data_IF_480898196280
#
_entry.id   IF_480898196280
#
_cell.length_a   1.000
_cell.length_b   1.000
_cell.length_c   1.000
_cell.angle_alpha   90.00
_cell.angle_beta   90.00
_cell.angle_gamma   90.00
#
_symmetry.space_group_name_H-M   'P 1'
#
loop_
_entity.id
_entity.type
_entity.pdbx_description
1 polymer ?
#
# COMPACT_ATOMS: atom_id res chain seq x y z
N UNK A 1 -72.05 -13.16 -28.49
CA UNK A 1 -70.52 -13.89 -28.85
C UNK A 1 -69.37 -12.05 -29.19
N UNK A 2 -69.09 -11.72 -28.25
CA UNK A 2 -68.76 -10.96 -29.26
C UNK A 2 -66.97 -10.87 -28.56
N UNK A 3 -65.82 -10.75 -28.71
CA UNK A 3 -64.60 -10.33 -28.71
C UNK A 3 -64.35 -9.35 -28.60
N UNK A 4 -63.95 -8.61 -27.66
CA UNK A 4 -63.28 -7.21 -27.59
C UNK A 4 -61.93 -7.10 -27.33
N UNK A 5 -61.03 -6.65 -28.16
CA UNK A 5 -59.45 -6.66 -28.85
C UNK A 5 -59.22 -5.43 -28.02
N UNK A 6 -58.49 -5.74 -26.50
CA UNK A 6 -57.84 -4.50 -26.07
C UNK A 6 -56.04 -4.00 -26.94
N UNK A 7 -56.60 -3.03 -27.22
CA UNK A 7 -55.03 -2.43 -27.81
C UNK A 7 -54.85 -1.84 -26.96
N UNK A 8 -52.73 -2.27 -26.33
CA UNK A 8 -52.32 -1.62 -25.45
C UNK A 8 -51.31 -0.50 -26.52
N UNK A 9 -51.40 0.26 -26.33
CA UNK A 9 -50.40 1.51 -26.72
C UNK A 9 -48.73 1.81 -25.80
N UNK A 10 -47.87 1.08 -26.22
CA UNK A 10 -46.75 1.20 -25.94
C UNK A 10 -46.63 3.00 -26.11
N UNK A 11 -46.13 3.59 -25.08
CA UNK A 11 -45.90 5.07 -25.10
C UNK A 11 -43.86 4.73 -24.58
N UNK A 12 -43.02 5.01 -26.12
CA UNK A 12 -41.76 5.08 -26.06
C UNK A 12 -40.86 6.67 -24.67
N UNK A 13 -40.85 6.49 -24.12
CA UNK A 13 -40.52 7.84 -23.03
C UNK A 13 -38.71 8.04 -24.06
N UNK A 14 -38.78 9.22 -24.91
CA UNK A 14 -37.40 9.42 -25.60
C UNK A 14 -36.62 9.99 -23.98
N UNK A 15 -35.90 9.98 -23.25
CA UNK A 15 -35.10 10.27 -22.71
C UNK A 15 -34.30 11.25 -23.48
N UNK A 16 -34.38 12.34 -23.59
CA UNK A 16 -33.26 13.67 -23.52
C UNK A 16 -32.49 13.54 -22.73
N UNK A 17 -31.20 13.48 -23.40
CA UNK A 17 -29.64 13.88 -22.51
C UNK A 17 -29.41 15.27 -21.92
N UNK A 18 -29.93 15.39 -20.63
CA UNK A 18 -29.52 16.27 -19.91
C UNK A 18 -28.25 16.85 -20.03
N UNK A 19 -28.51 17.86 -20.68
CA UNK A 19 -26.85 18.71 -20.76
C UNK A 19 -26.76 18.95 -19.15
N UNK A 20 -25.64 18.98 -18.89
CA UNK A 20 -24.54 19.33 -17.62
C UNK A 20 -24.62 20.62 -17.37
N UNK A 21 -25.25 21.13 -17.16
CA UNK A 21 -25.36 22.64 -16.34
C UNK A 21 -24.00 22.63 -15.87
N UNK A 22 -22.97 23.41 -16.53
CA UNK A 22 -21.48 24.14 -16.27
C UNK A 22 -22.36 25.30 -14.93
N UNK A 23 -22.90 24.48 -13.51
CA UNK A 23 -22.61 25.73 -12.23
C UNK A 23 -20.99 25.72 -12.11
N UNK A 24 -20.93 27.19 -12.02
CA UNK A 24 -19.11 27.22 -11.91
C UNK A 24 -19.38 27.12 -10.31
N UNK A 25 -19.16 26.38 -9.62
CA UNK A 25 -18.50 25.72 -8.24
C UNK A 25 -16.97 25.43 -8.28
N UNK A 26 -16.53 25.70 -7.09
CA UNK A 26 -15.26 26.05 -7.42
C UNK A 26 -14.68 24.56 -7.44
N UNK A 27 -14.02 23.93 -7.59
CA UNK A 27 -13.63 22.48 -8.03
C UNK A 27 -12.92 22.36 -6.60
N UNK A 28 -13.06 21.14 -6.79
CA UNK A 28 -12.99 20.37 -5.24
C UNK A 28 -11.89 20.37 -4.97
N UNK A 29 -11.10 20.52 -3.85
CA UNK A 29 -9.72 20.73 -3.52
C UNK A 29 -9.25 19.43 -3.64
N UNK A 30 -7.43 19.43 -4.34
CA UNK A 30 -7.47 17.98 -4.69
C UNK A 30 -6.93 17.43 -3.47
N UNK A 31 -6.98 16.56 -2.40
CA UNK A 31 -5.95 15.74 -1.80
C UNK A 31 -4.73 16.25 -1.17
N UNK A 32 -3.82 16.12 -2.51
CA UNK A 32 -2.37 16.66 -2.82
C UNK A 32 -2.18 18.25 -3.27
N UNK A 33 -3.45 18.98 -2.40
CA UNK A 33 -3.72 20.52 -2.81
C UNK A 33 -1.98 21.27 -2.06
N UNK A 34 -1.81 20.99 -1.00
CA UNK A 34 -0.12 21.30 -0.37
C UNK A 34 0.89 20.80 -1.47
N UNK A 35 0.69 19.87 -2.04
CA UNK A 35 2.00 19.01 -2.20
C UNK A 35 1.88 20.29 -3.85
N UNK A 36 0.75 20.16 -4.86
CA UNK A 36 0.69 20.89 -5.99
C UNK A 36 0.86 22.30 -6.10
N UNK A 37 0.65 23.03 -4.94
CA UNK A 37 1.58 24.05 -4.45
C UNK A 37 3.26 24.29 -4.53
N UNK A 38 3.83 23.25 -3.27
CA UNK A 38 5.10 23.04 -3.73
C UNK A 38 5.80 22.87 -4.78
N UNK A 39 5.07 21.74 -6.04
CA UNK A 39 5.46 21.55 -6.91
C UNK A 39 5.53 22.85 -8.15
N UNK A 40 4.20 23.21 -8.32
CA UNK A 40 3.95 24.35 -8.94
C UNK A 40 5.46 25.34 -8.92
N UNK A 41 5.19 25.68 -7.55
CA UNK A 41 6.25 27.17 -6.64
C UNK A 41 7.75 26.46 -7.46
N UNK A 42 7.82 25.54 -7.44
CA UNK A 42 9.28 25.19 -8.06
C UNK A 42 9.33 25.05 -9.85
N UNK A 43 8.37 25.84 -10.28
CA UNK A 43 8.06 25.36 -11.41
C UNK A 43 8.21 24.29 -12.52
N UNK A 44 7.59 23.42 -11.54
CA UNK A 44 7.66 22.02 -12.24
C UNK A 44 5.63 21.47 -12.71
N UNK A 45 5.77 20.61 -13.30
CA UNK A 45 4.45 19.96 -13.84
C UNK A 45 3.47 21.22 -14.57
N UNK A 46 3.11 22.29 -13.90
CA UNK A 46 2.66 23.70 -14.37
C UNK A 46 2.55 24.64 -14.40
N UNK A 47 2.41 25.51 -14.95
CA UNK A 47 2.68 27.06 -14.87
C UNK A 47 1.62 28.35 -13.68
N UNK A 48 0.83 27.20 -13.59
CA UNK A 48 0.22 27.83 -12.06
C UNK A 48 -0.85 26.41 -11.40
N UNK A 49 -1.26 26.77 -10.38
CA UNK A 49 -2.68 25.83 -9.36
C UNK A 49 -3.63 25.59 -10.50
N UNK A 50 -4.10 26.65 -11.51
CA UNK A 50 -5.27 26.71 -11.88
C UNK A 50 -5.60 25.77 -13.25
N UNK A 51 -4.10 25.40 -13.67
CA UNK A 51 -4.12 24.81 -15.08
C UNK A 51 -2.92 23.18 -14.55
N UNK A 52 -3.07 22.95 -13.27
CA UNK A 52 -2.78 22.26 -12.96
C UNK A 52 -3.51 20.56 -13.37
N UNK A 53 -4.46 20.73 -13.09
CA UNK A 53 -5.47 19.36 -13.80
C UNK A 53 -5.04 18.09 -12.67
N UNK A 54 -5.45 18.12 -11.04
CA UNK A 54 -4.72 17.28 -10.53
C UNK A 54 -5.11 15.12 -10.69
N UNK A 55 -6.24 15.21 -11.24
CA UNK A 55 -7.06 13.93 -11.21
C UNK A 55 -6.88 13.62 -12.90
N UNK A 56 -6.00 14.19 -13.52
CA UNK A 56 -5.49 13.55 -15.40
C UNK A 56 -4.54 12.74 -14.74
N UNK A 57 -4.95 11.45 -15.71
CA UNK A 57 -3.83 10.48 -16.09
C UNK A 57 -2.10 11.18 -16.00
N UNK A 58 -1.28 10.85 -15.55
CA UNK A 58 -0.37 11.28 -15.78
C UNK A 58 0.78 10.56 -17.05
N UNK A 59 0.80 10.93 -17.69
CA UNK A 59 1.72 10.66 -19.04
C UNK A 59 3.38 10.62 -19.12
N UNK A 60 3.61 9.42 -19.70
CA UNK A 60 5.51 9.60 -19.75
C UNK A 60 6.04 10.34 -19.81
N UNK A 61 5.77 11.08 -20.66
CA UNK A 61 6.10 12.48 -21.34
C UNK A 61 6.49 13.86 -19.96
N UNK A 62 5.40 13.66 -19.20
CA UNK A 62 4.91 14.91 -17.94
C UNK A 62 6.01 14.35 -16.78
N UNK A 63 6.45 12.76 -16.49
CA UNK A 63 7.24 11.87 -15.70
C UNK A 63 8.37 12.35 -15.61
N UNK A 64 9.18 12.05 -17.26
CA UNK A 64 10.18 12.22 -17.28
C UNK A 64 10.53 13.57 -16.98
N UNK A 65 9.79 14.57 -18.05
CA UNK A 65 9.91 15.79 -17.14
C UNK A 65 9.85 16.52 -15.61
N UNK A 66 9.02 15.88 -15.39
CA UNK A 66 9.04 16.08 -13.64
C UNK A 66 10.50 15.20 -13.03
N UNK A 67 10.49 14.55 -13.23
CA UNK A 67 12.31 13.30 -12.84
C UNK A 67 13.17 14.34 -13.06
N UNK A 68 13.49 15.04 -14.72
CA UNK A 68 14.23 15.68 -14.76
C UNK A 68 14.68 17.20 -13.92
N UNK A 69 13.04 17.84 -13.90
CA UNK A 69 13.77 18.95 -12.99
C UNK A 69 13.67 18.73 -11.21
N UNK A 70 13.56 17.58 -10.90
CA UNK A 70 13.77 17.32 -9.48
C UNK A 70 15.31 16.89 -9.01
N UNK A 71 16.02 16.08 -10.44
CA UNK A 71 17.52 15.70 -10.26
C UNK A 71 18.59 16.69 -11.01
N UNK A 72 18.17 17.57 -11.55
CA UNK A 72 19.10 18.14 -12.68
C UNK A 72 18.87 19.89 -12.82
N UNK A 73 19.43 20.51 -12.29
CA UNK A 73 18.78 21.76 -12.98
C UNK A 73 18.60 22.04 -13.93
N UNK A 74 18.49 22.00 -14.88
CA UNK A 74 18.22 21.83 -16.26
C UNK A 74 17.14 21.23 -16.85
N UNK A 75 16.22 21.53 -17.19
CA UNK A 75 14.75 20.62 -17.74
C UNK A 75 15.43 19.75 -19.11
N UNK A 76 15.33 18.74 -19.37
CA UNK A 76 15.43 18.28 -20.50
C UNK A 76 14.20 18.07 -21.19
N UNK A 77 14.29 18.25 -22.48
CA UNK A 77 13.23 18.49 -23.33
C UNK A 77 12.31 17.27 -23.60
N UNK A 78 11.17 18.03 -23.00
CA UNK A 78 10.10 16.61 -22.66
C UNK A 78 9.73 15.92 -23.72
N UNK A 79 10.09 14.38 -23.24
CA UNK A 79 9.61 13.62 -24.58
C UNK A 79 7.86 13.29 -24.95
N UNK A 80 7.62 13.45 -26.09
CA UNK A 80 6.00 14.08 -26.77
C UNK A 80 5.21 12.62 -26.07
N UNK A 81 5.68 11.61 -25.00
CA UNK A 81 4.28 10.75 -24.97
C UNK A 81 4.06 10.88 -24.11
N UNK A 82 2.33 10.89 -24.66
CA UNK A 82 1.13 10.91 -24.10
C UNK A 82 0.68 9.78 -23.33
N UNK A 83 1.43 8.19 -23.33
CA UNK A 83 1.27 7.14 -23.17
C UNK A 83 1.20 7.52 -21.61
N UNK A 84 -0.06 6.84 -20.81
CA UNK A 84 0.16 6.94 -19.25
C UNK A 84 0.92 5.90 -18.70
N UNK A 85 0.95 6.09 -17.52
CA UNK A 85 1.83 5.56 -16.31
C UNK A 85 0.89 4.95 -15.39
N UNK A 86 1.46 3.90 -15.02
CA UNK A 86 0.75 2.90 -14.06
C UNK A 86 1.65 3.52 -12.43
N UNK A 87 0.77 3.56 -11.15
CA UNK A 87 1.39 3.95 -10.28
C UNK A 87 2.68 3.42 -10.10
N UNK A 88 3.55 1.78 -10.25
CA UNK A 88 4.14 0.90 -10.03
C UNK A 88 5.65 1.67 -11.14
N UNK A 89 4.85 2.29 -12.06
CA UNK A 89 5.68 2.87 -13.00
C UNK A 89 6.53 4.25 -12.81
N UNK A 90 5.67 5.13 -12.42
CA UNK A 90 5.50 5.83 -11.20
C UNK A 90 6.83 5.98 -10.06
N UNK A 91 6.49 5.02 -9.63
CA UNK A 91 7.52 4.80 -8.02
C UNK A 91 8.79 4.48 -8.71
N UNK A 92 8.82 3.21 -9.82
CA UNK A 92 10.01 2.89 -10.31
C UNK A 92 11.02 3.66 -11.08
N UNK A 93 10.28 4.88 -11.97
CA UNK A 93 10.75 6.16 -12.10
C UNK A 93 11.64 6.73 -11.25
N UNK A 94 11.15 7.47 -10.21
CA UNK A 94 11.47 8.06 -9.01
C UNK A 94 12.56 7.17 -8.31
N UNK A 95 12.25 6.03 -8.08
CA UNK A 95 13.69 5.59 -7.41
C UNK A 95 14.71 5.42 -8.54
N UNK A 96 15.15 5.31 -10.03
CA UNK A 96 15.66 5.65 -10.48
C UNK A 96 16.77 6.84 -10.57
N UNK A 97 15.70 7.70 -11.12
CA UNK A 97 16.13 9.04 -10.90
C UNK A 97 17.26 9.79 -9.27
N UNK A 98 16.24 8.96 -8.37
CA UNK A 98 17.12 9.18 -7.27
C UNK A 98 18.38 8.56 -7.19
N UNK A 99 18.84 7.73 -7.82
CA UNK A 99 20.03 6.74 -7.82
C UNK A 99 19.58 5.28 -6.96
N UNK A 100 18.69 4.96 -6.74
CA UNK A 100 17.99 3.95 -5.87
C UNK A 100 17.89 2.66 -6.57
N UNK A 101 17.91 2.38 -7.40
CA UNK A 101 17.90 1.27 -8.46
C UNK A 101 18.89 0.12 -7.98
N UNK A 102 19.77 0.03 -7.26
CA UNK A 102 20.76 -0.83 -6.33
C UNK A 102 20.14 -1.44 -5.34
N UNK A 103 19.58 -0.35 -4.10
CA UNK A 103 18.95 -0.55 -3.28
C UNK A 103 17.62 -1.34 -3.70
N UNK A 104 16.94 -1.12 -4.50
CA UNK A 104 15.58 -1.81 -4.98
C UNK A 104 15.99 -3.37 -5.47
N UNK A 105 16.95 -3.70 -6.27
CA UNK A 105 17.71 -4.85 -6.68
C UNK A 105 18.00 -5.82 -5.51
N UNK A 106 18.68 -4.79 -4.22
CA UNK A 106 19.28 -5.80 -3.17
C UNK A 106 17.89 -6.04 -2.44
N UNK A 107 16.95 -5.53 -2.09
CA UNK A 107 15.61 -5.77 -1.52
C UNK A 107 15.18 -7.24 -2.14
N UNK A 108 15.00 -6.66 -3.54
CA UNK A 108 14.71 -8.19 -4.17
C UNK A 108 15.66 -9.00 -4.43
N UNK A 109 16.45 -9.11 -4.42
CA UNK A 109 17.75 -10.69 -4.30
C UNK A 109 17.84 -11.42 -2.83
N UNK A 110 17.59 -10.04 -1.84
CA UNK A 110 17.69 -10.64 -0.50
C UNK A 110 16.34 -12.03 -0.29
N UNK A 111 14.96 -11.24 -0.79
CA UNK A 111 13.71 -11.96 -0.95
C UNK A 111 13.75 -13.00 -1.51
N UNK A 112 14.83 -12.64 -2.83
CA UNK A 112 14.56 -14.58 -3.35
C UNK A 112 15.48 -15.19 -2.79
N UNK A 113 16.71 -15.24 -1.86
CA UNK A 113 17.72 -15.87 -1.32
C UNK A 113 16.93 -16.64 -0.31
N UNK A 114 16.27 -15.82 0.29
CA UNK A 114 15.48 -16.60 1.39
C UNK A 114 14.21 -17.30 0.80
N UNK A 115 14.05 -17.69 -0.62
CA UNK A 115 13.23 -18.98 -1.33
C UNK A 115 11.59 -18.55 -1.68
N UNK A 116 11.70 -16.38 -1.50
CA UNK A 116 10.60 -16.24 -2.05
C UNK A 116 10.65 -15.35 -3.70
N UNK A 117 9.66 -15.33 -4.71
CA UNK A 117 9.74 -15.22 -5.70
C UNK A 117 8.39 -13.92 -5.57
N UNK A 118 9.27 -13.01 -5.17
CA UNK A 118 8.47 -11.55 -4.84
C UNK A 118 8.22 -11.37 -6.28
N UNK A 119 6.81 -10.14 -6.65
CA UNK A 119 6.56 -9.40 -7.93
C UNK A 119 7.85 -8.18 -8.15
N UNK A 120 7.97 -8.68 -9.60
CA UNK A 120 8.75 -7.36 -10.29
C UNK A 120 9.00 -5.81 -9.41
N UNK A 121 7.87 -5.37 -9.13
CA UNK A 121 7.76 -4.15 -8.04
C UNK A 121 8.15 -3.79 -6.98
N UNK A 122 8.46 -5.15 -6.39
CA UNK A 122 9.07 -5.66 -5.02
C UNK A 122 10.16 -4.55 -4.47
N UNK A 123 11.07 -4.52 -4.90
CA UNK A 123 12.39 -3.68 -4.49
C UNK A 123 12.24 -2.12 -4.45
N UNK A 124 11.30 -1.73 -6.01
CA UNK A 124 11.00 -0.14 -6.00
C UNK A 124 10.23 0.16 -4.88
N UNK A 125 8.76 -0.81 -4.57
CA UNK A 125 7.59 -0.79 -3.93
C UNK A 125 8.25 -0.30 -2.76
N UNK A 126 9.22 -1.17 -1.94
CA UNK A 126 10.09 -1.22 -0.71
C UNK A 126 10.59 0.20 -0.63
N UNK A 127 11.06 0.78 -1.62
CA UNK A 127 11.69 1.78 -1.40
C UNK A 127 11.24 3.07 -1.90
N UNK A 128 9.98 2.99 -2.96
CA UNK A 128 9.31 4.28 -2.47
C UNK A 128 8.54 4.68 -1.19
N UNK A 129 8.13 3.38 -0.58
CA UNK A 129 7.29 3.60 0.69
C UNK A 129 8.38 3.75 2.03
N UNK A 130 9.49 3.02 2.09
CA UNK A 130 10.81 3.79 2.93
C UNK A 130 10.87 5.20 2.38
N UNK A 131 11.02 5.96 1.63
CA UNK A 131 11.05 7.35 1.41
C UNK A 131 9.84 7.88 1.93
N UNK A 132 8.62 7.48 2.06
CA UNK A 132 7.36 8.46 1.80
C UNK A 132 7.14 8.29 0.60
N UNK A 133 7.35 8.48 -0.48
CA UNK A 133 6.42 8.82 -1.78
C UNK A 133 5.13 8.43 -1.72
N UNK A 134 5.09 7.63 -0.83
CA UNK A 134 3.20 6.97 -1.46
C UNK A 134 2.64 7.12 0.19
N UNK A 135 1.22 7.51 0.11
CA UNK A 135 0.69 7.80 1.34
C UNK A 135 -1.04 7.33 1.31
N UNK A 136 -1.57 7.21 2.01
CA UNK A 136 -3.28 6.71 2.01
C UNK A 136 -3.77 8.18 1.84
N UNK A 137 -4.49 8.19 1.22
CA UNK A 137 -5.38 9.87 0.78
C UNK A 137 -6.15 9.76 2.23
N UNK A 138 -6.08 11.52 2.34
CA UNK A 138 -7.28 11.45 3.16
C UNK A 138 -8.86 11.58 3.12
N UNK A 139 -9.50 10.24 4.48
CA UNK A 139 -10.51 9.99 3.65
C UNK A 139 -11.62 10.98 3.95
N UNK A 140 -11.56 12.07 4.29
CA UNK A 140 -12.47 13.42 3.88
C UNK A 140 -12.66 13.78 2.77
N UNK A 141 -11.87 13.53 1.83
CA UNK A 141 -11.70 13.81 0.40
C UNK A 141 -12.64 12.56 -0.27
N UNK A 142 -12.81 11.59 -0.29
CA UNK A 142 -13.48 10.42 -1.05
C UNK A 142 -12.76 10.17 -1.98
N UNK A 143 -11.07 10.46 -1.59
CA UNK A 143 -10.26 9.75 -2.63
C UNK A 143 -9.16 8.30 -1.64
N UNK A 144 -9.07 7.49 -2.50
CA UNK A 144 -7.96 6.25 -2.15
C UNK A 144 -6.72 6.36 -2.82
N UNK A 145 -5.58 5.72 -2.35
CA UNK A 145 -4.59 5.34 -2.72
C UNK A 145 -5.16 4.26 -3.74
N UNK A 146 -4.14 4.51 -5.14
CA UNK A 146 -4.22 3.89 -6.20
C UNK A 146 -3.12 2.28 -6.50
N UNK A 147 -3.76 1.26 -7.06
CA UNK A 147 -3.25 0.29 -6.67
C UNK A 147 -1.85 0.27 -7.86
N UNK A 148 -0.88 -0.24 -7.57
CA UNK A 148 0.18 -0.33 -8.41
C UNK A 148 -0.04 -0.56 -10.18
N UNK A 149 -0.86 -1.19 -10.40
CA UNK A 149 -1.66 -1.00 -11.59
C UNK A 149 -2.08 -0.30 -12.27
N UNK A 150 -2.67 0.32 -11.28
CA UNK A 150 -3.77 1.76 -11.67
C UNK A 150 -2.75 2.44 -12.23
N UNK A 151 -3.67 3.36 -13.85
CA UNK A 151 -2.95 4.47 -13.98
C UNK A 151 -2.94 5.86 -12.80
N UNK A 152 -1.60 6.18 -13.09
CA UNK A 152 -0.96 7.73 -12.03
C UNK A 152 -1.84 8.52 -12.10
N UNK A 153 -2.29 9.51 -11.24
CA UNK A 153 -2.73 10.58 -11.38
C UNK A 153 -1.58 12.10 -11.62
N UNK A 154 -1.36 12.80 -11.95
CA UNK A 154 -1.02 14.12 -11.59
C UNK A 154 -0.86 14.33 -9.75
N UNK A 155 -1.87 14.35 -9.64
CA UNK A 155 -1.80 14.68 -7.75
C UNK A 155 -0.85 13.28 -7.45
N UNK A 156 -0.86 12.18 -7.67
CA UNK A 156 -0.03 11.25 -6.99
C UNK A 156 1.65 11.86 -7.28
N UNK A 157 1.60 12.26 -8.33
CA UNK A 157 3.23 12.85 -9.06
C UNK A 157 3.14 13.85 -8.17
N UNK A 158 2.85 14.99 -7.76
CA UNK A 158 2.77 15.99 -7.34
C UNK A 158 3.32 15.47 -5.82
N UNK A 159 2.71 14.52 -5.16
CA UNK A 159 3.13 14.27 -3.69
C UNK A 159 4.10 13.59 -3.47
N UNK A 160 4.44 12.50 -4.62
CA UNK A 160 6.17 12.39 -4.33
C UNK A 160 7.15 13.23 -4.59
N UNK A 161 6.54 14.42 -5.74
CA UNK A 161 7.81 15.25 -5.99
C UNK A 161 8.08 16.36 -4.89
N UNK A 162 6.70 16.34 -4.05
CA UNK A 162 6.80 17.57 -3.13
C UNK A 162 7.86 16.79 -1.91
N UNK A 163 8.00 15.61 -1.92
CA UNK A 163 8.53 14.59 -0.54
C UNK A 163 10.38 14.78 -1.26
N UNK A 164 10.11 14.44 -1.98
CA UNK A 164 11.95 14.69 -2.95
C UNK A 164 12.02 15.78 -2.78
N UNK A 165 11.48 16.81 -2.86
CA UNK A 165 11.68 18.55 -2.80
C UNK A 165 12.02 18.57 -1.60
N UNK A 166 11.72 18.18 -0.44
CA UNK A 166 11.68 18.07 0.99
C UNK A 166 12.80 17.28 1.92
N UNK A 167 13.40 16.29 0.93
CA UNK A 167 14.55 15.69 1.22
C UNK A 167 15.75 16.61 1.58
N UNK A 168 16.22 16.30 2.61
CA UNK A 168 17.54 16.85 3.39
C UNK A 168 19.12 16.26 2.95
N UNK A 169 18.40 14.90 2.19
CA UNK A 169 20.38 14.30 1.78
C UNK A 169 20.67 13.45 2.19
N UNK A 170 20.10 12.79 3.73
CA UNK A 170 20.42 11.71 4.23
C UNK A 170 19.61 10.39 4.09
N UNK A 171 18.09 10.92 3.64
CA UNK A 171 17.22 9.92 3.33
C UNK A 171 17.17 8.41 2.48
N UNK A 172 17.88 9.33 1.07
CA UNK A 172 18.29 8.37 0.16
C UNK A 172 19.69 7.39 0.60
N UNK A 173 20.78 7.91 1.26
CA UNK A 173 21.48 7.13 1.94
C UNK A 173 21.15 6.20 3.08
N UNK A 174 20.03 6.68 4.07
CA UNK A 174 19.30 5.87 4.69
C UNK A 174 18.97 4.79 4.18
N UNK A 175 17.73 4.69 2.98
CA UNK A 175 17.57 3.52 2.51
C UNK A 175 18.99 2.84 1.46
N UNK A 176 19.55 3.38 1.24
CA UNK A 176 20.58 2.39 0.79
C UNK A 176 21.04 1.43 1.86
N UNK A 177 21.27 2.24 3.31
CA UNK A 177 22.02 1.28 4.22
C UNK A 177 20.88 0.14 4.65
N UNK A 178 19.78 0.66 4.47
CA UNK A 178 18.83 -0.44 5.04
C UNK A 178 19.05 -1.73 3.85
N UNK A 179 18.67 -1.33 2.46
CA UNK A 179 19.04 -2.16 1.69
C UNK A 179 20.52 -3.36 1.51
N UNK A 180 21.48 -2.70 2.09
CA UNK A 180 22.92 -3.19 2.18
C UNK A 180 22.61 -4.55 3.44
N UNK A 181 21.55 -3.72 4.44
CA UNK A 181 21.43 -4.71 5.59
C UNK A 181 20.75 -5.67 6.09
N UNK A 182 19.54 -5.58 4.80
CA UNK A 182 18.11 -6.49 4.49
C UNK A 182 18.48 -7.86 3.99
N UNK A 183 18.41 -8.59 4.89
CA UNK A 183 18.45 -9.79 5.16
C UNK A 183 17.27 -10.59 5.46
N UNK A 184 17.11 -11.97 4.88
CA UNK A 184 15.80 -13.02 5.75
C UNK A 184 16.98 -14.03 5.74
N UNK A 185 16.25 -14.45 7.22
CA UNK A 185 16.81 -15.74 7.64
C UNK A 185 16.41 -17.18 6.57
N UNK A 186 16.94 -18.29 6.34
CA UNK A 186 16.56 -19.78 5.63
C UNK A 186 14.95 -19.96 6.47
N UNK A 187 14.25 -20.14 5.55
CA UNK A 187 12.67 -20.43 5.61
C UNK A 187 12.26 -21.62 5.91
N UNK A 188 11.42 -22.33 6.40
CA UNK A 188 10.57 -23.47 6.23
C UNK A 188 9.51 -23.61 5.09
N UNK A 189 9.44 -24.53 4.63
CA UNK A 189 8.15 -24.43 3.64
C UNK A 189 7.47 -24.14 4.07
N UNK A 190 6.56 -23.70 5.15
CA UNK A 190 5.16 -23.18 5.15
C UNK A 190 5.44 -21.94 5.77
N UNK A 191 7.02 -21.47 6.49
CA UNK A 191 7.30 -19.95 6.76
C UNK A 191 7.26 -19.09 4.92
N UNK A 192 8.24 -19.97 4.10
CA UNK A 192 7.83 -19.36 2.50
C UNK A 192 6.53 -19.30 2.07
N UNK A 193 5.53 -20.04 1.94
CA UNK A 193 3.81 -20.21 1.58
C UNK A 193 3.24 -18.74 2.33
N UNK A 194 3.93 -18.71 3.48
CA UNK A 194 3.02 -17.52 3.94
C UNK A 194 3.61 -16.03 3.83
N UNK A 195 4.93 -15.98 4.04
CA UNK A 195 5.87 -14.83 3.56
C UNK A 195 5.32 -14.69 1.98
N UNK A 196 5.21 -15.69 1.08
CA UNK A 196 4.95 -15.55 -0.23
C UNK A 196 3.92 -14.63 -0.86
N UNK A 197 2.70 -15.20 0.20
CA UNK A 197 1.41 -14.79 0.10
C UNK A 197 1.86 -12.71 0.32
N UNK A 198 2.36 -12.93 1.50
CA UNK A 198 2.59 -11.23 2.22
C UNK A 198 2.93 -10.82 1.15
N UNK A 199 4.06 -11.03 0.42
CA UNK A 199 5.03 -10.09 -0.13
C UNK A 199 4.43 -10.18 -1.82
N UNK A 200 3.67 -10.74 -2.00
CA UNK A 200 2.84 -10.57 -2.96
C UNK A 200 1.79 -9.28 -3.22
N UNK A 201 1.24 -8.67 -1.75
CA UNK A 201 0.19 -7.55 -1.92
C UNK A 201 1.17 -6.21 -1.85
N UNK A 202 2.60 -6.12 -1.36
CA UNK A 202 3.52 -5.07 -1.49
C UNK A 202 3.13 -3.91 -2.73
N UNK A 203 2.65 -2.34 -2.02
CA UNK A 203 2.17 -1.54 -2.64
C UNK A 203 0.61 -1.56 -3.23
N UNK A 204 0.12 -2.61 -2.01
CA UNK A 204 -1.17 -2.49 -2.33
C UNK A 204 -1.63 -1.11 -1.61
N UNK A 205 -2.56 -0.55 -1.43
CA UNK A 205 -2.81 0.17 -0.79
C UNK A 205 -3.89 0.60 0.91
N UNK A 206 -3.94 1.47 1.54
CA UNK A 206 -4.47 1.05 3.30
C UNK A 206 -6.28 1.53 2.88
N UNK A 207 -6.78 0.09 3.12
CA UNK A 207 -8.13 0.94 2.51
C UNK A 207 -8.96 0.10 4.44
N UNK A 208 -9.37 0.81 4.86
CA UNK A 208 -10.17 0.54 6.23
C UNK A 208 -11.35 -0.26 6.14
N UNK A 209 -11.00 -1.30 7.01
CA UNK A 209 -11.63 -2.70 6.68
C UNK A 209 -11.49 -3.58 5.74
N UNK A 210 -10.81 -2.70 4.75
CA UNK A 210 -10.49 -3.86 3.52
C UNK A 210 -9.55 -5.36 3.81
N UNK A 211 -10.06 -6.17 2.81
CA UNK A 211 -9.67 -7.43 3.10
C UNK A 211 -9.45 -8.25 1.63
N UNK A 212 -9.32 -7.27 0.69
CA UNK A 212 -9.14 -8.41 -0.66
C UNK A 212 -8.37 -7.42 -1.75
N UNK A 213 -7.83 -7.61 -2.32
CA UNK A 213 -7.08 -7.31 -3.12
C UNK A 213 -7.75 -6.95 -4.68
N UNK A 214 -9.33 -7.38 -4.77
CA UNK A 214 -10.04 -7.21 -5.76
C UNK A 214 -10.91 -5.85 -5.24
N UNK A 215 -11.61 -5.44 -6.08
CA UNK A 215 -12.91 -4.39 -5.55
C UNK A 215 -13.49 -5.22 -4.73
N UNK A 216 -13.68 -3.97 -3.70
CA UNK A 216 -14.65 -4.37 -2.54
C UNK A 216 -15.45 -3.06 -1.82
N UNK A 217 -15.90 -2.83 -1.38
CA UNK A 217 -17.19 -2.04 -0.30
C UNK A 217 -16.91 -2.20 0.73
N UNK A 218 -15.86 -1.99 1.67
CA UNK A 218 -15.91 -1.79 2.84
C UNK A 218 -16.38 -0.81 4.14
N UNK A 219 -17.50 -1.17 4.67
CA UNK A 219 -18.41 0.43 5.21
C UNK A 219 -18.93 1.66 4.41
N UNK A 220 -19.62 0.40 3.09
CA UNK A 220 -19.61 1.37 1.98
C UNK A 220 -19.15 2.20 0.97
N UNK A 221 -17.76 2.35 1.49
CA UNK A 221 -16.71 2.88 0.77
C UNK A 221 -16.12 2.34 -0.17
N UNK A 222 -16.49 2.21 -1.78
CA UNK A 222 -15.87 1.75 -2.92
C UNK A 222 -14.38 2.17 -3.05
N UNK A 223 -14.19 0.51 -2.61
CA UNK A 223 -12.34 0.15 -2.92
C UNK A 223 -11.91 -0.50 -4.55
N UNK A 224 -10.64 -0.01 -4.38
CA UNK A 224 -10.43 -0.76 -5.84
C UNK A 224 -9.84 -2.24 -5.76
N UNK A 225 -9.15 -2.27 -4.05
CA UNK A 225 -8.62 -3.15 -3.37
C UNK A 225 -7.88 -2.31 -2.54
N UNK A 226 -7.19 -3.25 -1.25
CA UNK A 226 -6.47 -2.73 -0.58
C UNK A 226 -6.76 -3.35 0.81
N UNK A 227 -5.97 -3.53 2.09
CA UNK A 227 -6.17 -4.06 3.23
C UNK A 227 -5.82 -2.94 4.09
N UNK A 228 -6.77 -3.26 5.56
CA UNK A 228 -6.26 -2.47 6.83
C UNK A 228 -5.29 -3.44 7.52
N UNK A 229 -4.62 -3.01 8.74
CA UNK A 229 -3.57 -3.84 9.22
C UNK A 229 -4.01 -5.54 9.57
N UNK A 230 -5.48 -5.17 10.17
CA UNK A 230 -6.01 -7.11 10.57
C UNK A 230 -6.55 -7.09 9.60
N UNK A 231 -6.98 -6.68 8.22
CA UNK A 231 -7.32 -7.00 6.82
C UNK A 231 -6.41 -8.10 5.80
N UNK A 232 -5.00 -7.04 6.16
CA UNK A 232 -3.82 -8.23 5.42
C UNK A 232 -3.58 -9.57 6.33
N UNK A 233 -3.44 -9.08 7.66
CA UNK A 233 -3.53 -10.27 8.29
C UNK A 233 -4.58 -11.50 8.00
N UNK A 234 -5.87 -11.02 7.95
CA UNK A 234 -7.07 -11.75 7.92
C UNK A 234 -6.35 -11.99 6.47
N UNK A 235 -6.52 -11.70 5.26
CA UNK A 235 -6.21 -12.29 4.14
C UNK A 235 -4.97 -13.17 4.17
N UNK A 236 -4.04 -13.27 4.52
CA UNK A 236 -3.11 -14.01 4.32
C UNK A 236 -2.98 -14.87 5.50
N UNK A 237 -3.77 -15.31 6.55
CA UNK A 237 -3.73 -16.49 7.18
C UNK A 237 -5.43 -17.59 7.14
N UNK A 238 -6.43 -15.87 7.04
CA UNK A 238 -7.62 -16.79 6.69
C UNK A 238 -8.35 -17.00 5.70
N UNK A 239 -8.30 -16.18 4.83
CA UNK A 239 -8.84 -16.16 3.51
C UNK A 239 -8.36 -16.85 2.58
N UNK A 240 -7.04 -16.68 2.60
CA UNK A 240 -6.44 -17.48 1.56
C UNK A 240 -6.08 -19.37 2.02
N UNK A 241 -6.51 -19.51 0.74
CA UNK A 241 -6.31 -21.53 0.64
C UNK A 241 -4.81 -21.86 0.44
N UNK A 242 -4.35 -22.57 1.30
CA UNK A 242 -2.81 -23.55 1.62
C UNK A 242 -3.65 -24.44 1.51
N UNK A 243 -2.81 -25.49 0.39
CA UNK A 243 -2.92 -27.07 0.36
C UNK A 243 -1.65 -27.82 1.23
N UNK A 244 -2.60 -28.70 2.00
CA UNK A 244 -2.37 -28.89 2.99
C UNK A 244 -2.29 -28.49 4.45
N UNK A 245 -2.98 -27.14 4.39
CA UNK A 245 -2.75 -25.79 5.53
C UNK A 245 -4.19 -25.73 5.74
N UNK A 246 -5.45 -26.37 6.03
CA UNK A 246 -6.87 -26.52 6.11
C UNK A 246 -6.77 -25.79 7.69
N UNK A 247 -5.58 -26.23 8.95
CA UNK A 247 -5.91 -26.09 9.88
C UNK A 247 -5.66 -24.46 10.94
N UNK A 248 -5.00 -23.76 9.59
CA UNK A 248 -4.29 -22.53 9.43
C UNK A 248 -5.19 -21.42 9.71
N UNK A 249 -6.54 -21.46 8.82
CA UNK A 249 -7.86 -20.84 8.73
C UNK A 249 -8.07 -20.62 9.78
N UNK A 250 -8.43 -21.64 10.74
CA UNK A 250 -9.13 -22.06 12.00
C UNK A 250 -8.71 -21.43 12.88
N UNK A 251 -6.95 -20.99 13.04
CA UNK A 251 -6.43 -19.97 13.73
C UNK A 251 -6.83 -18.45 14.33
N UNK A 252 -6.85 -18.07 13.55
CA UNK A 252 -7.69 -16.39 13.68
C UNK A 252 -9.20 -16.67 13.33
N UNK A 253 -9.79 -16.27 14.80
CA UNK A 253 -11.26 -16.29 15.04
C UNK A 253 -12.30 -14.64 14.89
N UNK A 254 -11.33 -14.11 14.94
CA UNK A 254 -11.59 -12.23 15.44
C UNK A 254 -11.00 -11.57 14.11
N UNK A 255 -12.07 -10.72 13.63
CA UNK A 255 -11.08 -9.88 12.49
C UNK A 255 -10.43 -8.48 12.54
N UNK A 256 -10.56 -8.36 14.24
CA UNK A 256 -10.04 -6.77 14.71
C UNK A 256 -8.64 -7.20 15.50
N UNK A 257 -7.84 -6.13 15.29
CA UNK A 257 -6.41 -6.36 16.13
C UNK A 257 -6.64 -6.53 17.52
N UNK A 258 -7.49 -5.72 17.98
CA UNK A 258 -7.65 -6.88 19.81
C UNK A 258 -8.27 -7.81 19.83
N UNK A 259 -9.48 -8.18 18.82
CA UNK A 259 -9.77 -9.96 18.73
C UNK A 259 -8.68 -10.55 18.26
N UNK A 260 -7.93 -10.63 17.45
CA UNK A 260 -6.51 -11.48 17.15
C UNK A 260 -6.25 -11.66 18.14
N UNK A 261 -5.37 -10.70 18.58
CA UNK A 261 -4.46 -10.20 19.84
C UNK A 261 -4.95 -11.23 21.24
N UNK A 262 -6.19 -10.94 21.55
CA UNK A 262 -7.21 -11.80 22.40
C UNK A 262 -6.85 -12.95 22.55
N UNK A 263 -6.97 -13.57 21.58
CA UNK A 263 -7.02 -15.03 21.54
C UNK A 263 -5.69 -15.79 21.96
N UNK A 264 -4.83 -14.77 22.42
CA UNK A 264 -3.71 -15.17 22.67
C UNK A 264 -3.58 -15.32 24.24
N UNK A 265 -3.82 -16.35 24.86
CA UNK A 265 -3.08 -16.57 26.52
C UNK A 265 -1.86 -16.14 26.68
N UNK A 266 -2.27 -15.32 28.11
CA UNK A 266 -0.78 -14.62 28.23
C UNK A 266 0.52 -14.92 27.99
N UNK A 267 0.51 -16.59 28.50
CA UNK A 267 1.05 -17.59 28.79
C UNK A 267 1.87 -18.17 27.38
N UNK A 268 1.33 -18.24 26.33
CA UNK A 268 1.56 -18.20 24.79
C UNK A 268 1.72 -16.92 24.01
N UNK A 269 1.99 -15.81 24.42
CA UNK A 269 2.60 -14.55 23.55
C UNK A 269 3.79 -14.79 23.97
N UNK A 270 4.36 -14.53 22.61
CA UNK A 270 5.56 -14.70 21.86
C UNK A 270 6.49 -12.61 22.10
N UNK A 271 7.93 -13.17 22.94
CA UNK A 271 8.12 -11.94 23.38
C UNK A 271 8.92 -11.60 22.00
N UNK A 272 10.02 -10.62 21.66
CA UNK A 272 10.39 -9.99 20.29
C UNK A 272 11.77 -11.24 20.52
N UNK A 273 12.32 -11.29 21.66
CA UNK A 273 13.82 -11.94 21.64
C UNK A 273 13.36 -13.68 20.57
N UNK A 274 12.13 -14.28 20.45
CA UNK A 274 11.38 -15.36 20.28
C UNK A 274 10.73 -15.30 19.10
N UNK A 275 10.55 -14.52 18.11
CA UNK A 275 9.85 -14.30 17.47
C UNK A 275 10.84 -14.97 16.20
N UNK A 276 9.94 -15.51 15.62
CA UNK A 276 10.05 -16.41 14.05
C UNK A 276 9.22 -16.27 13.27
N UNK A 277 9.96 -16.10 11.44
CA UNK A 277 8.90 -15.86 10.30
C UNK A 277 7.81 -15.91 9.97
N UNK A 278 6.85 -15.62 10.14
CA UNK A 278 5.42 -15.96 9.92
C UNK A 278 4.78 -15.42 11.07
N UNK A 279 5.47 -15.00 12.36
CA UNK A 279 4.68 -15.31 13.43
C UNK A 279 4.39 -13.57 13.35
N UNK A 280 2.68 -12.99 13.47
CA UNK A 280 1.77 -12.30 13.90
C UNK A 280 2.72 -11.23 14.93
N UNK A 281 2.91 -10.01 14.74
CA UNK A 281 3.14 -9.32 15.38
C UNK A 281 1.96 -7.93 15.78
N UNK A 282 1.86 -8.07 17.40
CA UNK A 282 1.15 -6.56 17.83
C UNK A 282 1.56 -5.64 18.57
N UNK A 283 0.77 -4.54 18.25
CA UNK A 283 1.57 -3.26 18.95
C UNK A 283 0.24 -2.27 19.20
N UNK A 284 0.91 -2.19 20.73
CA UNK A 284 -0.39 -1.53 21.57
C UNK A 284 0.42 -0.21 22.01
N UNK A 285 -0.29 0.93 22.75
CA UNK A 285 0.45 2.24 23.33
C UNK A 285 1.12 1.57 24.95
N UNK A 286 1.08 0.65 24.90
CA UNK A 286 1.64 0.48 26.31
C UNK A 286 2.41 -0.72 26.40
N UNK A 287 3.17 -1.25 25.13
CA UNK A 287 4.37 -1.70 24.84
C UNK A 287 3.91 -3.35 25.41
N UNK A 288 4.87 -4.11 25.93
CA UNK A 288 4.67 -4.98 26.49
C UNK A 288 3.32 -5.65 27.51
N UNK A 289 3.43 -4.37 28.43
CA UNK A 289 2.18 -3.87 29.41
C UNK A 289 0.67 -4.01 28.75
N UNK A 290 1.06 -3.68 27.47
CA UNK A 290 -0.59 -3.77 27.00
C UNK A 290 -1.74 -4.77 26.90
N UNK A 291 -2.82 -4.33 27.11
CA UNK A 291 -3.95 -5.56 27.56
C UNK A 291 -4.37 -5.60 25.89
N UNK A 292 -5.40 -7.00 25.14
CA UNK A 292 -5.59 -6.96 24.19
C UNK A 292 -6.59 -5.58 23.45
N UNK A 293 -7.40 -4.92 24.00
CA UNK A 293 -8.36 -4.04 23.51
C UNK A 293 -7.40 -2.46 23.72
N UNK A 294 -5.83 -2.67 23.91
CA UNK A 294 -4.93 -1.36 23.37
C UNK A 294 -4.63 -1.76 22.14
N UNK A 295 -4.50 -3.09 21.64
CA UNK A 295 -3.88 -3.59 20.63
C UNK A 295 -4.43 -2.36 19.22
N UNK A 296 -3.69 -1.74 18.48
CA UNK A 296 -4.51 -1.08 17.73
C UNK A 296 -3.68 -1.36 16.25
N UNK A 297 -2.50 -2.07 16.26
CA UNK A 297 -2.13 -2.65 14.98
C UNK A 297 -1.29 -3.86 14.84
N UNK A 298 -1.11 -4.58 13.81
CA UNK A 298 -0.35 -5.51 13.81
C UNK A 298 -0.16 -6.17 12.07
N UNK A 299 0.76 -7.15 12.28
CA UNK A 299 1.58 -7.06 11.28
C UNK A 299 2.20 -8.77 11.25
N UNK A 300 3.08 -8.72 9.93
CA UNK A 300 3.79 -10.56 9.82
C UNK A 300 5.55 -10.42 9.85
N UNK A 301 5.91 -11.06 10.98
CA UNK A 301 7.54 -10.94 10.83
C UNK A 301 7.99 -11.65 9.87
N UNK A 302 9.02 -11.25 9.12
CA UNK A 302 9.72 -11.81 8.22
C UNK A 302 11.13 -12.48 8.28
N UNK A 303 11.43 -11.71 9.45
CA UNK A 303 12.76 -12.54 10.10
C UNK A 303 14.03 -10.84 10.51
N UNK A 304 15.01 -11.50 11.40
CA UNK A 304 15.89 -10.43 11.24
C UNK A 304 15.31 -8.95 11.50
N UNK A 305 13.96 -8.32 12.17
CA UNK A 305 14.07 -7.46 12.46
C UNK A 305 13.31 -6.96 11.45
N UNK A 306 12.54 -7.54 10.67
CA UNK A 306 12.06 -7.13 9.25
C UNK A 306 10.00 -7.44 9.31
N UNK A 307 9.77 -6.93 9.13
CA UNK A 307 8.12 -6.91 9.57
C UNK A 307 7.28 -6.52 7.67
N UNK A 308 6.33 -7.04 7.62
CA UNK A 308 5.82 -6.64 6.23
C UNK A 308 3.94 -6.29 7.13
N UNK A 309 3.49 -5.20 6.74
CA UNK A 309 2.31 -4.90 7.78
C UNK A 309 1.16 -3.83 6.23
N UNK A 310 0.10 -3.23 6.79
CA UNK A 310 -0.76 -2.65 5.66
C UNK A 310 -1.10 -1.41 7.35
N UNK A 311 -0.57 -0.22 6.48
CA UNK A 311 -0.36 1.12 7.33
C UNK A 311 -0.89 2.28 6.39
N UNK A 312 -0.61 3.51 7.08
CA UNK A 312 -0.77 4.74 6.50
C UNK A 312 -0.06 5.01 5.03
N UNK A 313 0.76 4.16 4.79
CA UNK A 313 1.97 4.08 3.63
C UNK A 313 1.38 2.91 2.63
N UNK A 314 0.20 1.87 3.21
CA UNK A 314 -0.19 0.77 2.25
C UNK A 314 0.38 -0.28 2.55
N UNK A 315 0.56 -1.60 2.12
CA UNK A 315 1.07 -2.63 2.05
C UNK A 315 2.64 -2.44 2.00
N UNK A 316 3.65 -2.27 3.32
CA UNK A 316 5.01 -1.87 3.04
C UNK A 316 5.90 -3.39 4.08
N UNK A 317 7.28 -2.56 3.88
CA UNK A 317 8.49 -2.96 4.92
C UNK A 317 8.34 -2.47 5.65
N UNK A 318 8.64 -2.74 6.92
CA UNK A 318 9.50 -1.54 7.98
C UNK A 318 10.64 -2.79 8.98
N UNK A 319 11.06 -1.78 9.49
CA UNK A 319 12.23 -2.33 10.40
C UNK A 319 11.69 -2.14 12.00
N UNK A 320 11.74 -3.47 12.82
CA UNK A 320 10.61 -3.82 14.51
C UNK A 320 12.32 -3.30 15.15
N UNK A 321 12.21 -1.21 15.14
CA UNK A 321 13.53 -0.83 15.81
C UNK A 321 12.41 0.39 16.33
N UNK A 322 12.81 1.06 16.56
CA UNK A 322 12.48 2.74 17.28
C UNK A 322 10.73 2.58 17.75
N UNK A 323 10.42 3.51 17.26
CA UNK A 323 8.75 3.57 17.59
C UNK A 323 8.25 2.15 17.63
N UNK A 324 8.64 1.14 16.61
CA UNK A 324 7.85 0.11 16.40
C UNK A 324 8.10 -0.94 17.78
N UNK A 325 9.46 -0.85 18.31
CA UNK A 325 10.28 -2.03 19.30
C UNK A 325 9.71 -1.49 20.35
N UNK A 326 9.48 -0.35 20.62
CA UNK A 326 8.87 0.38 21.83
C UNK A 326 7.46 0.56 22.08
N UNK A 327 6.33 -0.02 21.21
CA UNK A 327 4.99 -0.40 21.18
C UNK A 327 4.74 -1.72 20.97
N UNK A 328 5.59 -2.90 20.58
CA UNK A 328 5.60 -3.98 20.42
C UNK A 328 5.09 -4.83 21.81
N UNK A 329 3.63 -5.14 21.53
CA UNK A 329 3.36 -6.26 22.89
C UNK A 329 3.83 -7.51 22.96
N UNK A 330 3.09 -7.98 22.13
CA UNK A 330 3.60 -9.61 21.87
C UNK A 330 3.40 -10.34 20.57
N UNK A 331 4.23 -11.16 19.98
CA UNK A 331 4.15 -12.01 18.71
C UNK A 331 2.91 -13.16 18.91
N UNK A 332 2.30 -13.84 18.03
CA UNK A 332 1.68 -15.01 17.94
C UNK A 332 2.12 -15.88 16.97
N UNK A 333 1.76 -17.64 16.97
CA UNK A 333 2.37 -18.03 16.16
C UNK A 333 1.73 -19.39 15.24
N UNK A 334 0.37 -18.72 14.30
CA UNK A 334 -0.57 -19.46 13.77
C UNK A 334 0.22 -20.61 13.13
N UNK A 335 1.36 -20.74 12.65
CA UNK A 335 1.65 -21.76 12.20
C UNK A 335 2.16 -22.91 12.64
N UNK A 336 2.13 -22.46 14.31
CA UNK A 336 2.54 -23.95 15.17
C UNK A 336 1.05 -23.57 16.35
N UNK A 337 0.18 -23.09 15.79
CA UNK A 337 -1.38 -23.35 16.70
C UNK A 337 -1.57 -24.18 15.77
N UNK A 338 -1.74 -24.66 14.09
CA UNK A 338 -2.15 -25.11 12.94
C UNK A 338 -1.53 -26.21 13.32
N UNK A 339 -0.35 -26.72 14.11
CA UNK A 339 0.21 -27.87 14.01
C UNK A 339 1.12 -27.90 12.57
N UNK A 340 1.83 -27.23 12.11
CA UNK A 340 2.87 -26.82 10.80
C UNK A 340 3.87 -26.25 11.29
N UNK A 341 5.09 -26.57 10.61
CA UNK A 341 6.32 -26.56 11.20
C UNK A 341 7.17 -25.13 11.01
N UNK A 342 7.68 -24.14 11.67
CA UNK A 342 7.99 -23.07 12.03
C UNK A 342 9.44 -23.12 11.67
#
# INVERSE_FOLDING_TARGET
MSRILATTAVFAVLAAPAAAQNQGGAQPVSWAQPQIKLVVSHGLMASSIQTFHPNDPLTRGALTALVSGLVSERPTATTASTAPVTMAQLDSTFVRGLGLSGAATEFGAAARSAGLTPPSRFGTEVVARLLGLRTNHPAQLDALELLPSQPATRAEAAYSAAQILNFRGWETEQVQQLADTFTLPTLSAWQTRILQTAVRFIGYPYVWGGTSENAEAPFRVQAPGGFDCSGFVWRVFKLQVYPGGSALAGTLKGRTTFAMSGEVPAAKRIPFARLKPGDLLFWGAAGPRSKPAQVDHTGIYLGNGWFIHSSGYGVALAQLSGWYKQRFAWGRRPLAEAGLST
#
